data_IF_884900285469
#
_entry.id   IF_884900285469
#
_cell.length_a   1.000
_cell.length_b   1.000
_cell.length_c   1.000
_cell.angle_alpha   90.00
_cell.angle_beta   90.00
_cell.angle_gamma   90.00
#
_symmetry.space_group_name_H-M   'P 1'
#
loop_
_entity.id
_entity.type
_entity.pdbx_description
1 polymer ?
#
# COMPACT_ATOMS: atom_id res chain seq x y z
N UNK A 1 -66.13 20.88 69.23
CA UNK A 1 -64.68 21.41 69.72
C UNK A 1 -64.00 20.70 69.05
N UNK A 2 -63.47 20.83 67.89
CA UNK A 2 -62.85 20.06 67.21
C UNK A 2 -61.19 20.15 66.65
N UNK A 3 -59.96 19.93 67.59
CA UNK A 3 -58.57 20.25 67.66
C UNK A 3 -58.09 20.05 66.43
N UNK A 4 -57.90 20.69 65.85
CA UNK A 4 -57.20 20.55 64.15
C UNK A 4 -55.17 21.27 64.88
N UNK A 5 -54.70 19.95 64.53
CA UNK A 5 -53.59 19.69 64.47
C UNK A 5 -52.63 20.05 63.88
N UNK A 6 -51.71 21.01 63.37
CA UNK A 6 -50.98 21.84 62.41
C UNK A 6 -50.06 20.33 61.83
N UNK A 7 -50.12 20.37 60.37
CA UNK A 7 -48.79 19.52 59.87
C UNK A 7 -47.47 19.90 59.95
N UNK A 8 -46.47 18.53 59.95
CA UNK A 8 -44.79 19.65 59.99
C UNK A 8 -44.85 19.92 58.40
N UNK A 9 -43.81 20.81 57.75
CA UNK A 9 -43.98 20.92 56.48
C UNK A 9 -42.75 19.63 56.15
N UNK A 10 -42.96 18.65 55.33
CA UNK A 10 -42.20 18.17 54.73
C UNK A 10 -40.36 18.92 53.67
N UNK A 11 -39.86 17.56 54.94
CA UNK A 11 -38.71 17.82 54.36
C UNK A 11 -38.08 17.79 52.80
N UNK A 12 -37.70 19.22 52.05
CA UNK A 12 -37.26 19.39 50.71
C UNK A 12 -36.48 18.07 50.54
N UNK A 13 -37.00 16.83 49.67
CA UNK A 13 -35.74 15.87 49.07
C UNK A 13 -35.11 17.05 48.31
N UNK A 14 -33.98 17.42 49.05
CA UNK A 14 -32.26 17.71 48.11
C UNK A 14 -31.97 16.88 46.69
N UNK A 15 -32.76 16.95 45.37
CA UNK A 15 -32.14 15.82 44.52
C UNK A 15 -30.57 16.30 44.46
N UNK A 16 -30.04 15.01 43.95
CA UNK A 16 -28.85 14.56 43.46
C UNK A 16 -27.92 15.82 43.17
N UNK A 17 -28.29 17.02 42.48
CA UNK A 17 -27.53 18.33 41.84
C UNK A 17 -27.55 19.11 43.13
N UNK A 18 -28.26 19.34 44.43
CA UNK A 18 -28.13 20.01 44.91
C UNK A 18 -27.21 19.77 46.19
N UNK A 19 -26.88 18.28 46.37
CA UNK A 19 -26.10 17.59 47.28
C UNK A 19 -24.62 17.98 46.75
N UNK A 20 -23.98 17.91 45.48
CA UNK A 20 -23.13 18.20 44.57
C UNK A 20 -22.71 19.48 44.66
N UNK A 21 -23.67 20.57 44.66
CA UNK A 21 -23.49 22.29 44.83
C UNK A 21 -22.94 22.80 46.22
N UNK A 22 -23.57 21.82 47.58
CA UNK A 22 -23.09 22.31 48.65
C UNK A 22 -21.82 21.45 49.29
N UNK A 23 -21.83 20.61 48.48
CA UNK A 23 -20.12 20.25 48.86
C UNK A 23 -18.93 20.76 48.37
N UNK A 24 -19.47 21.44 47.21
CA UNK A 24 -17.75 22.38 46.38
C UNK A 24 -17.71 23.12 47.64
N UNK A 25 -18.07 23.59 48.30
CA UNK A 25 -17.79 24.80 49.32
C UNK A 25 -17.29 24.86 50.30
N UNK A 26 -16.73 22.73 50.61
CA UNK A 26 -15.84 22.69 51.91
C UNK A 26 -14.77 22.32 51.46
N UNK A 27 -13.60 22.31 52.18
CA UNK A 27 -12.17 22.04 51.64
C UNK A 27 -11.90 20.29 50.94
N UNK A 28 -12.90 19.45 51.94
CA UNK A 28 -13.01 18.03 51.45
C UNK A 28 -13.65 17.92 50.20
N UNK A 29 -14.86 18.66 50.08
CA UNK A 29 -15.67 18.38 48.31
C UNK A 29 -15.18 19.00 47.19
N UNK A 30 -13.97 20.01 47.81
CA UNK A 30 -13.29 20.11 46.07
C UNK A 30 -12.26 19.22 45.63
N UNK A 31 -11.46 18.92 47.03
CA UNK A 31 -10.15 17.30 47.01
C UNK A 31 -11.42 16.06 46.47
N UNK A 32 -12.54 15.71 46.26
CA UNK A 32 -13.18 14.41 45.43
C UNK A 32 -13.75 15.23 44.63
N UNK A 33 -13.68 16.85 44.14
CA UNK A 33 -13.93 17.26 42.62
C UNK A 33 -13.02 17.14 41.83
N UNK A 34 -11.88 17.01 42.32
CA UNK A 34 -10.34 17.10 41.72
C UNK A 34 -10.27 15.62 41.49
N UNK A 35 -10.45 14.76 42.16
CA UNK A 35 -10.13 13.53 42.26
C UNK A 35 -11.27 12.50 41.03
N UNK A 36 -12.28 12.74 41.10
CA UNK A 36 -13.27 12.63 39.76
C UNK A 36 -12.70 13.38 38.80
N UNK A 37 -12.29 14.27 38.80
CA UNK A 37 -11.73 14.83 37.23
C UNK A 37 -10.43 14.39 36.53
N UNK A 38 -9.65 14.16 37.97
CA UNK A 38 -8.41 13.77 37.37
C UNK A 38 -9.01 11.98 36.74
N UNK A 39 -9.91 11.56 37.49
CA UNK A 39 -10.07 9.78 36.97
C UNK A 39 -10.45 9.72 35.55
N UNK A 40 -11.60 10.68 35.25
CA UNK A 40 -12.35 10.96 33.82
C UNK A 40 -11.40 11.67 33.17
N UNK A 41 -10.52 11.89 32.78
CA UNK A 41 -9.35 12.72 32.05
C UNK A 41 -8.56 11.48 32.18
N UNK A 42 -7.96 10.86 32.73
CA UNK A 42 -7.13 9.52 32.63
C UNK A 42 -8.21 8.41 32.00
N UNK A 43 -9.31 8.06 32.11
CA UNK A 43 -9.97 7.11 31.41
C UNK A 43 -10.31 7.66 29.69
N UNK A 44 -11.00 8.74 30.23
CA UNK A 44 -11.05 9.61 27.97
C UNK A 44 -9.57 9.43 27.73
N UNK A 45 -8.45 9.90 28.55
CA UNK A 45 -7.20 9.03 27.29
C UNK A 45 -6.66 8.33 27.25
N UNK A 46 -7.12 7.14 28.33
CA UNK A 46 -6.47 5.80 27.51
C UNK A 46 -7.97 5.15 26.78
N UNK A 47 -8.63 5.46 26.59
CA UNK A 47 -9.95 5.05 25.94
C UNK A 47 -9.38 5.38 24.76
N UNK A 48 -9.43 6.75 24.29
CA UNK A 48 -9.13 7.26 22.89
C UNK A 48 -7.51 6.85 22.27
N UNK A 49 -6.38 6.79 23.59
CA UNK A 49 -5.39 6.25 23.29
C UNK A 49 -5.49 4.47 22.76
N UNK A 50 -6.10 3.89 23.20
CA UNK A 50 -6.47 2.72 23.02
C UNK A 50 -7.12 2.31 21.16
N UNK A 51 -8.16 3.06 21.44
CA UNK A 51 -8.92 3.16 20.24
C UNK A 51 -8.08 4.05 19.15
N UNK A 52 -7.32 4.98 19.38
CA UNK A 52 -6.25 5.47 17.92
C UNK A 52 -5.29 4.22 17.29
N UNK A 53 -4.73 3.82 19.00
CA UNK A 53 -3.69 2.40 18.54
C UNK A 53 -4.35 1.25 18.22
N UNK A 54 -5.62 0.63 18.31
CA UNK A 54 -5.95 -0.14 17.67
C UNK A 54 -6.34 0.44 16.09
N UNK A 55 -6.66 1.12 15.80
CA UNK A 55 -7.29 1.67 14.23
C UNK A 55 -6.34 1.40 13.09
N UNK A 56 -4.59 2.32 14.06
CA UNK A 56 -3.37 1.73 13.36
C UNK A 56 -2.83 0.72 13.17
N UNK A 57 -3.01 -0.12 14.02
CA UNK A 57 -2.86 -1.65 13.75
C UNK A 57 -4.05 -2.03 12.96
N UNK A 58 -5.25 -1.81 12.73
CA UNK A 58 -6.33 -2.37 11.63
C UNK A 58 -5.73 -1.65 10.70
N UNK A 59 -5.02 -0.66 9.66
CA UNK A 59 -4.94 -0.30 8.98
C UNK A 59 -3.92 -0.91 8.42
N UNK A 60 -2.50 -1.46 9.36
CA UNK A 60 -1.36 -2.24 9.18
C UNK A 60 -1.47 -3.43 8.50
N UNK A 61 -2.66 -3.91 9.45
CA UNK A 61 -2.91 -5.39 8.74
C UNK A 61 -4.03 -5.28 7.90
N UNK A 62 -4.62 -4.55 7.49
CA UNK A 62 -5.42 -4.33 5.94
C UNK A 62 -4.21 -4.13 4.82
N UNK A 63 -3.28 -3.52 5.10
CA UNK A 63 -2.44 -3.38 4.01
C UNK A 63 -1.49 -4.19 3.74
N UNK A 64 -1.73 -4.80 4.17
CA UNK A 64 -0.65 -6.52 4.57
C UNK A 64 -1.37 -7.79 3.51
N UNK A 65 -3.01 -7.51 4.39
CA UNK A 65 -3.84 -8.50 3.97
C UNK A 65 -4.72 -8.00 2.80
N UNK A 66 -4.83 -7.22 2.25
CA UNK A 66 -5.96 -6.59 1.20
C UNK A 66 -5.32 -5.72 0.17
N UNK A 67 -4.79 -4.49 0.75
CA UNK A 67 -3.96 -3.72 -0.73
C UNK A 67 -3.01 -4.09 -1.56
N UNK A 68 -1.93 -4.48 -0.61
CA UNK A 68 -0.99 -5.05 -1.22
C UNK A 68 -1.13 -6.61 -2.09
N UNK A 69 -1.86 -7.21 -2.12
CA UNK A 69 -2.33 -8.20 -2.79
C UNK A 69 -3.36 -7.78 -3.84
N UNK A 70 -4.28 -6.79 -3.80
CA UNK A 70 -4.94 -5.81 -4.96
C UNK A 70 -4.25 -5.20 -6.14
N UNK A 71 -2.83 -4.42 -5.28
CA UNK A 71 -1.80 -4.04 -6.35
C UNK A 71 -1.59 -4.71 -7.06
N UNK A 72 -0.98 -5.67 -6.49
CA UNK A 72 -0.02 -6.80 -7.40
C UNK A 72 -1.51 -7.81 -7.91
N UNK A 73 -2.47 -8.39 -8.05
CA UNK A 73 -3.70 -8.51 -9.20
C UNK A 73 -3.76 -7.59 -10.26
N UNK A 74 -3.80 -6.18 -9.81
CA UNK A 74 -3.64 -5.42 -11.27
C UNK A 74 -2.57 -5.44 -12.05
N UNK A 75 -1.65 -5.54 -11.62
CA UNK A 75 0.15 -5.34 -11.91
C UNK A 75 0.08 -7.05 -12.61
N UNK A 76 -0.75 -7.93 -12.38
CA UNK A 76 -0.57 -9.69 -12.91
C UNK A 76 -1.63 -9.36 -14.07
N UNK A 77 -2.55 -8.28 -14.24
CA UNK A 77 -3.51 -8.32 -15.33
C UNK A 77 -2.61 -7.72 -16.01
N UNK A 78 -1.84 -6.44 -16.32
CA UNK A 78 -1.21 -5.98 -17.11
C UNK A 78 -0.04 -6.78 -17.50
N UNK A 79 0.71 -7.40 -16.87
CA UNK A 79 1.77 -8.32 -17.09
C UNK A 79 1.53 -9.50 -17.97
N UNK A 80 0.42 -10.22 -17.57
CA UNK A 80 -0.20 -11.21 -19.07
C UNK A 80 -0.74 -10.74 -19.87
N UNK A 81 -1.61 -9.91 -19.69
CA UNK A 81 -2.23 -8.84 -21.17
C UNK A 81 -1.54 -9.07 -22.15
N UNK A 82 -0.34 -8.43 -21.73
CA UNK A 82 0.96 -7.85 -22.64
C UNK A 82 2.00 -8.97 -22.90
N UNK A 83 2.22 -9.67 -21.90
CA UNK A 83 2.65 -11.20 -22.60
C UNK A 83 2.09 -11.73 -23.56
N UNK A 84 0.97 -12.33 -23.40
CA UNK A 84 -0.17 -12.80 -24.73
C UNK A 84 0.26 -12.08 -25.82
N UNK A 85 -0.54 -10.48 -25.82
CA UNK A 85 0.11 -10.00 -27.00
C UNK A 85 1.57 -10.14 -27.83
N UNK A 86 2.26 -10.13 -27.00
CA UNK A 86 3.92 -9.91 -27.60
C UNK A 86 3.89 -11.57 -27.93
N UNK A 87 3.34 -12.70 -27.25
CA UNK A 87 3.71 -14.31 -27.65
C UNK A 87 2.85 -14.19 -28.74
N UNK A 88 1.15 -13.92 -28.95
CA UNK A 88 0.72 -13.97 -30.18
C UNK A 88 1.00 -13.03 -31.45
N UNK A 89 1.74 -12.45 -31.49
CA UNK A 89 2.74 -11.46 -32.46
C UNK A 89 3.87 -12.35 -32.81
N UNK A 90 4.79 -13.33 -31.53
CA UNK A 90 5.70 -13.85 -31.46
C UNK A 90 5.49 -15.08 -32.69
N UNK A 91 4.41 -15.80 -32.41
CA UNK A 91 3.75 -16.67 -32.40
C UNK A 91 2.71 -16.73 -34.32
N UNK A 92 2.33 -15.56 -34.56
CA UNK A 92 2.03 -15.18 -35.93
C UNK A 92 3.53 -15.17 -36.77
N UNK A 93 4.63 -14.32 -36.31
CA UNK A 93 5.92 -13.83 -37.55
C UNK A 93 6.89 -15.57 -37.31
N UNK A 94 6.24 -16.77 -36.49
CA UNK A 94 6.83 -17.84 -37.01
C UNK A 94 6.15 -18.47 -38.55
N UNK A 95 5.31 -18.14 -38.66
CA UNK A 95 4.66 -18.46 -40.00
C UNK A 95 3.91 -20.04 -39.79
N UNK A 96 2.99 -20.19 -40.63
CA UNK A 96 2.14 -21.40 -40.63
C UNK A 96 1.63 -21.62 -39.52
N UNK A 97 1.70 -23.18 -38.64
CA UNK A 97 1.35 -23.31 -37.84
C UNK A 97 2.15 -23.03 -36.74
N UNK A 98 1.65 -22.44 -35.04
CA UNK A 98 2.75 -22.23 -34.32
C UNK A 98 3.05 -22.63 -33.65
N UNK A 99 4.28 -22.84 -33.65
CA UNK A 99 4.77 -23.94 -32.39
C UNK A 99 4.41 -23.93 -31.23
N UNK A 100 4.16 -25.07 -30.25
CA UNK A 100 3.17 -25.50 -29.28
C UNK A 100 3.51 -24.83 -27.92
N UNK A 101 4.92 -24.57 -28.18
CA UNK A 101 5.10 -23.69 -26.71
C UNK A 101 4.75 -22.65 -26.38
N UNK A 102 4.64 -21.33 -27.55
CA UNK A 102 3.86 -19.86 -27.98
C UNK A 102 2.23 -20.28 -27.37
N UNK A 103 1.81 -21.51 -27.97
CA UNK A 103 0.39 -21.41 -28.07
C UNK A 103 -0.08 -22.07 -26.60
N UNK A 104 1.07 -22.58 -25.95
CA UNK A 104 0.82 -22.48 -23.72
C UNK A 104 0.93 -21.67 -23.15
N UNK A 105 2.05 -20.95 -23.55
CA UNK A 105 2.36 -19.57 -23.09
C UNK A 105 0.95 -18.54 -23.20
N UNK A 106 0.53 -18.65 -24.11
CA UNK A 106 -0.21 -17.38 -24.73
C UNK A 106 -1.65 -17.79 -23.83
N UNK A 107 -2.15 -19.14 -24.16
CA UNK A 107 -3.86 -19.42 -22.98
C UNK A 107 -2.99 -19.21 -21.53
N UNK A 108 -2.29 -19.83 -20.97
CA UNK A 108 -1.54 -19.36 -20.04
C UNK A 108 -1.48 -18.27 -19.46
N UNK A 109 -1.50 -17.01 -20.01
CA UNK A 109 -1.49 -15.39 -19.76
C UNK A 109 -2.84 -15.28 -19.41
N UNK A 110 -3.24 -15.80 -20.65
CA UNK A 110 -4.89 -15.44 -21.11
C UNK A 110 -5.92 -15.73 -19.65
N UNK A 111 -5.48 -17.20 -19.20
CA UNK A 111 -6.20 -17.64 -18.39
C UNK A 111 -5.52 -16.90 -16.58
N UNK A 112 -4.45 -16.65 -16.61
CA UNK A 112 -3.62 -15.68 -15.58
C UNK A 112 -4.50 -14.20 -15.47
N UNK A 113 -4.23 -13.87 -16.54
CA UNK A 113 -5.14 -12.06 -16.77
C UNK A 113 -6.85 -12.50 -16.32
N UNK A 114 -7.34 -13.41 -16.90
CA UNK A 114 -8.64 -13.83 -15.85
C UNK A 114 -8.92 -14.03 -14.72
N UNK A 115 -7.64 -14.41 -14.10
CA UNK A 115 -7.57 -15.12 -12.57
C UNK A 115 -7.68 -13.96 -11.71
N UNK A 116 -6.53 -12.74 -12.41
CA UNK A 116 -6.14 -11.95 -11.62
C UNK A 116 -7.40 -10.47 -11.85
N UNK A 117 -7.75 -10.71 -12.81
CA UNK A 117 -9.01 -10.11 -13.01
C UNK A 117 -10.17 -10.12 -11.80
N UNK A 118 -10.30 -11.55 -11.83
CA UNK A 118 -11.67 -12.08 -11.04
C UNK A 118 -11.34 -11.86 -9.34
N UNK A 119 -10.17 -11.76 -9.08
CA UNK A 119 -9.52 -11.29 -7.97
C UNK A 119 -9.35 -9.99 -7.98
N UNK A 120 -9.01 -8.92 -8.70
CA UNK A 120 -9.38 -7.10 -8.49
C UNK A 120 -10.79 -7.25 -8.32
N UNK A 121 -11.53 -7.96 -9.29
CA UNK A 121 -13.01 -7.79 -8.80
C UNK A 121 -14.04 -7.67 -7.53
N UNK A 122 -13.07 -8.38 -6.62
CA UNK A 122 -13.90 -8.77 -5.41
C UNK A 122 -13.63 -7.29 -4.44
N UNK A 123 -13.13 -6.45 -4.92
CA UNK A 123 -13.01 -5.01 -3.68
C UNK A 123 -13.28 -3.79 -4.49
N UNK A 124 -13.56 -4.30 -5.88
CA UNK A 124 -14.26 -2.72 -6.19
C UNK A 124 -15.38 -2.17 -5.87
N UNK A 125 -15.82 -3.03 -5.30
CA UNK A 125 -17.44 -2.88 -4.52
C UNK A 125 -17.87 -1.10 -3.81
N UNK A 126 -16.06 -0.58 -3.64
CA UNK A 126 -16.22 0.84 -3.18
C UNK A 126 -15.90 1.91 -4.20
N UNK A 127 -15.90 1.77 -5.47
CA UNK A 127 -15.02 2.88 -5.93
C UNK A 127 -15.50 2.75 -7.51
N UNK A 128 -15.65 3.80 -8.18
CA UNK A 128 -16.82 3.62 -9.62
C UNK A 128 -15.24 4.23 -10.45
N UNK A 129 -14.21 4.11 -10.21
CA UNK A 129 -13.29 4.64 -10.91
C UNK A 129 -12.58 3.11 -11.19
N UNK A 130 -12.24 2.56 -10.33
CA UNK A 130 -11.71 0.95 -10.25
C UNK A 130 -12.95 0.08 -11.21
N UNK A 131 -14.01 0.08 -10.71
CA UNK A 131 -15.35 -0.52 -11.39
C UNK A 131 -15.43 -0.18 -12.62
N UNK A 132 -14.92 1.33 -13.23
CA UNK A 132 -14.97 1.05 -14.32
C UNK A 132 -13.64 0.51 -15.55
N UNK A 133 -12.58 0.37 -15.12
CA UNK A 133 -11.57 0.13 -15.18
C UNK A 133 -11.51 -1.71 -15.57
N UNK A 134 -12.48 -2.41 -14.32
CA UNK A 134 -12.45 -3.79 -14.40
C UNK A 134 -14.07 -4.11 -15.67
N UNK A 135 -14.58 -3.44 -15.85
CA UNK A 135 -15.96 -3.51 -16.87
C UNK A 135 -15.32 -3.55 -18.23
N UNK A 136 -14.24 -2.31 -18.36
CA UNK A 136 -13.66 -2.35 -19.48
C UNK A 136 -12.85 -3.79 -19.96
N UNK A 137 -12.14 -4.41 -18.91
CA UNK A 137 -10.83 -4.99 -19.03
C UNK A 137 -12.17 -6.82 -19.15
N UNK A 138 -13.39 -6.66 -18.41
CA UNK A 138 -14.17 -7.94 -18.71
C UNK A 138 -14.72 -7.81 -20.02
N UNK A 139 -15.33 -6.63 -20.23
CA UNK A 139 -15.99 -6.68 -21.68
C UNK A 139 -14.77 -6.63 -22.83
N UNK A 140 -13.63 -6.14 -23.00
CA UNK A 140 -12.48 -6.27 -24.32
C UNK A 140 -12.08 -7.61 -24.71
N UNK A 141 -11.60 -8.14 -22.82
CA UNK A 141 -11.01 -9.19 -22.63
C UNK A 141 -10.84 -10.73 -23.75
N UNK A 142 -12.34 -11.22 -24.06
CA UNK A 142 -12.83 -11.53 -24.79
C UNK A 142 -13.26 -11.69 -26.05
N UNK A 143 -13.09 -10.35 -26.97
CA UNK A 143 -13.03 -9.50 -27.75
C UNK A 143 -11.74 -9.78 -28.76
N UNK A 144 -10.43 -9.30 -27.91
CA UNK A 144 -9.07 -9.49 -28.24
C UNK A 144 -8.69 -10.89 -28.17
N UNK A 145 -9.52 -12.09 -27.46
CA UNK A 145 -9.03 -13.40 -27.11
C UNK A 145 -9.70 -14.00 -29.13
N UNK A 146 -11.06 -13.14 -29.06
CA UNK A 146 -11.39 -13.63 -30.33
C UNK A 146 -10.89 -13.32 -31.82
N UNK A 147 -10.02 -12.09 -31.91
CA UNK A 147 -9.47 -11.79 -33.20
C UNK A 147 -7.98 -12.24 -33.10
N UNK A 148 -7.41 -12.81 -31.81
CA UNK A 148 -6.27 -13.66 -31.83
C UNK A 148 -6.74 -14.57 -32.64
N UNK A 149 -7.63 -15.35 -32.22
CA UNK A 149 -8.14 -17.05 -32.97
C UNK A 149 -7.99 -16.64 -33.84
N UNK A 150 -8.90 -15.65 -34.83
CA UNK A 150 -9.17 -15.09 -36.45
C UNK A 150 -7.90 -15.28 -37.21
N UNK A 151 -6.90 -14.42 -36.19
CA UNK A 151 -5.65 -13.80 -36.70
C UNK A 151 -4.87 -15.32 -37.13
N UNK A 152 -4.74 -16.37 -35.92
CA UNK A 152 -4.34 -17.71 -36.12
C UNK A 152 -4.72 -18.32 -37.09
N UNK A 153 -6.14 -18.68 -37.26
CA UNK A 153 -6.69 -19.36 -38.45
C UNK A 153 -6.56 -18.91 -39.12
N UNK A 154 -6.45 -17.42 -39.86
CA UNK A 154 -5.96 -17.13 -41.36
C UNK A 154 -4.37 -17.26 -41.52
N UNK A 155 -3.53 -16.84 -40.82
CA UNK A 155 -2.05 -17.78 -40.51
C UNK A 155 -1.85 -18.70 -41.07
N UNK A 156 -2.61 -19.80 -40.33
CA UNK A 156 -2.46 -21.44 -40.54
C UNK A 156 -2.42 -21.62 -42.15
N UNK A 157 -3.98 -20.29 -43.22
CA UNK A 157 -3.96 -21.00 -44.05
C UNK A 157 -3.25 -20.07 -45.24
N UNK A 158 -2.37 -19.22 -44.80
CA UNK A 158 -1.58 -18.52 -45.27
C UNK A 158 -2.44 -17.22 -46.02
N UNK A 159 -3.13 -16.75 -45.73
CA UNK A 159 -4.23 -15.64 -45.54
C UNK A 159 -3.52 -14.36 -45.18
N UNK A 160 -3.42 -13.07 -46.18
CA UNK A 160 -3.46 -12.24 -45.24
C UNK A 160 -3.91 -11.67 -44.58
N UNK A 161 -5.38 -11.78 -44.52
CA UNK A 161 -6.04 -10.98 -43.77
C UNK A 161 -5.67 -11.52 -42.06
N UNK A 162 -5.11 -12.84 -41.94
CA UNK A 162 -4.22 -12.85 -40.45
C UNK A 162 -3.17 -11.69 -40.06
N UNK A 163 -2.40 -11.07 -40.56
CA UNK A 163 -2.08 -9.98 -40.10
C UNK A 163 -3.15 -8.76 -39.68
N UNK A 164 -3.85 -8.95 -40.38
CA UNK A 164 -4.83 -7.52 -40.37
C UNK A 164 -5.50 -7.32 -38.59
N UNK A 165 -6.00 -8.56 -38.39
CA UNK A 165 -6.81 -9.72 -37.65
C UNK A 165 -5.36 -9.08 -36.37
N UNK A 166 -4.56 -9.77 -36.46
CA UNK A 166 -3.93 -9.52 -35.03
C UNK A 166 -3.53 -7.68 -34.83
N UNK A 167 -3.06 -6.80 -36.03
CA UNK A 167 -3.16 -5.90 -35.61
C UNK A 167 -4.05 -5.41 -34.83
N UNK A 168 -5.35 -5.51 -35.65
CA UNK A 168 -6.86 -4.94 -34.50
C UNK A 168 -6.44 -5.56 -33.25
N UNK A 169 -6.05 -6.89 -32.78
CA UNK A 169 -6.04 -7.67 -31.55
C UNK A 169 -5.37 -6.41 -30.93
N UNK A 170 -3.72 -6.58 -31.15
CA UNK A 170 -2.83 -5.81 -30.70
C UNK A 170 -3.00 -4.15 -30.39
N UNK A 171 -4.03 -3.40 -31.45
CA UNK A 171 -4.63 -2.17 -31.65
C UNK A 171 -5.83 -2.11 -29.94
N UNK A 172 -6.66 -3.19 -29.99
CA UNK A 172 -7.60 -3.42 -28.93
C UNK A 172 -7.11 -3.00 -27.52
N UNK A 173 -5.89 -4.39 -27.22
CA UNK A 173 -4.66 -4.63 -26.32
C UNK A 173 -4.40 -2.80 -26.04
N UNK A 174 -3.59 -2.24 -26.78
CA UNK A 174 -2.69 -0.64 -26.31
C UNK A 174 -3.64 -0.05 -26.04
N UNK A 175 -4.91 0.09 -26.57
CA UNK A 175 -6.03 1.01 -26.85
C UNK A 175 -6.53 1.26 -25.80
N UNK A 176 -7.17 0.38 -25.25
CA UNK A 176 -8.10 -0.07 -24.09
C UNK A 176 -7.83 -1.20 -22.82
N UNK A 177 -7.23 -2.95 -23.31
CA UNK A 177 -6.73 -3.77 -21.96
C UNK A 177 -5.89 -2.91 -21.13
N UNK A 178 -4.51 -2.53 -22.14
CA UNK A 178 -3.47 -2.12 -20.84
C UNK A 178 -3.38 -0.87 -20.29
N UNK A 179 -4.34 0.49 -20.96
CA UNK A 179 -4.33 1.30 -20.24
C UNK A 179 -5.12 1.35 -19.04
N UNK A 180 -6.49 0.29 -19.21
CA UNK A 180 -6.99 -0.14 -18.42
C UNK A 180 -6.60 -0.88 -16.80
N UNK A 181 -6.07 -1.50 -17.40
CA UNK A 181 -5.05 -2.37 -16.21
C UNK A 181 -3.89 -1.42 -15.58
N UNK A 182 -3.49 -0.67 -16.53
CA UNK A 182 -2.59 0.37 -15.60
C UNK A 182 -3.27 1.43 -15.06
N UNK A 183 -4.16 1.78 -15.55
CA UNK A 183 -5.34 2.73 -14.34
C UNK A 183 -6.01 2.31 -13.26
N UNK A 184 -6.10 0.75 -13.17
CA UNK A 184 -6.47 0.17 -11.95
C UNK A 184 -5.35 -0.04 -10.91
N UNK A 185 -4.37 -0.37 -11.35
CA UNK A 185 -2.85 -0.13 -10.81
C UNK A 185 -3.13 0.98 -9.95
N UNK A 186 -2.81 1.97 -11.24
CA UNK A 186 -2.78 3.22 -9.87
C UNK A 186 -3.47 4.06 -9.34
N UNK A 187 -4.91 3.21 -9.35
CA UNK A 187 -5.92 3.52 -8.27
C UNK A 187 -5.50 2.77 -7.20
N UNK A 188 -5.32 1.48 -7.50
CA UNK A 188 -4.61 0.57 -5.95
C UNK A 188 -3.80 1.19 -5.34
N UNK A 189 -2.60 1.36 -6.55
CA UNK A 189 -1.73 2.52 -5.58
C UNK A 189 -1.87 3.31 -4.61
N UNK A 190 -2.49 4.32 -5.49
CA UNK A 190 -2.40 5.62 -4.81
C UNK A 190 -3.36 5.57 -2.99
N UNK A 191 -4.34 4.53 -3.40
CA UNK A 191 -4.81 3.99 -2.31
C UNK A 191 -3.99 3.34 -1.26
N UNK A 192 -2.90 2.47 -1.13
CA UNK A 192 -2.18 2.23 -0.62
C UNK A 192 -1.56 3.50 0.31
N UNK A 193 -0.79 4.41 -0.81
CA UNK A 193 0.11 5.26 -0.84
C UNK A 193 -0.93 5.97 0.54
N UNK A 194 -2.19 6.61 0.41
CA UNK A 194 -2.67 7.16 1.14
C UNK A 194 -3.27 6.44 2.42
N UNK A 195 -3.41 5.16 2.57
CA UNK A 195 -3.39 4.54 4.21
C UNK A 195 -1.78 4.23 4.52
N UNK A 196 -1.10 3.99 3.56
CA UNK A 196 0.16 4.60 4.72
C UNK A 196 0.61 5.85 4.76
N UNK A 197 0.52 6.57 4.61
CA UNK A 197 0.45 7.99 4.65
C UNK A 197 -0.46 8.33 5.94
N UNK A 198 -1.71 7.37 6.00
CA UNK A 198 -2.65 7.67 7.16
C UNK A 198 -2.22 6.69 8.54
N UNK A 199 -1.60 5.79 8.42
CA UNK A 199 -0.39 4.90 9.38
C UNK A 199 0.70 5.47 10.25
N UNK A 200 1.46 6.32 9.45
CA UNK A 200 1.94 7.70 10.36
C UNK A 200 1.63 8.85 10.48
N UNK A 201 0.28 9.64 10.49
CA UNK A 201 -0.44 10.29 11.00
C UNK A 201 -0.10 10.83 12.27
N UNK A 202 0.07 12.05 12.96
CA UNK A 202 0.54 11.78 14.23
C UNK A 202 -0.70 12.20 14.86
N UNK A 203 -1.09 11.48 16.29
CA UNK A 203 -2.52 11.15 16.99
C UNK A 203 -2.30 12.31 17.63
N UNK A 204 -2.87 13.72 17.19
CA UNK A 204 -2.80 15.09 17.50
C UNK A 204 -3.87 14.92 18.71
N UNK A 205 -5.17 14.50 18.84
CA UNK A 205 -6.10 14.69 19.42
C UNK A 205 -5.44 13.33 20.86
N UNK A 206 -4.93 12.38 20.81
CA UNK A 206 -4.35 11.59 21.63
C UNK A 206 -3.31 12.45 22.64
N UNK A 207 -1.95 13.25 21.69
CA UNK A 207 -1.40 14.48 22.17
C UNK A 207 -1.60 15.21 23.24
N UNK A 208 -3.05 16.01 22.75
CA UNK A 208 -3.82 17.08 23.53
C UNK A 208 -3.97 16.31 24.92
N UNK A 209 -4.96 15.26 24.51
CA UNK A 209 -5.55 14.71 25.60
C UNK A 209 -4.40 14.36 26.99
N UNK A 210 -3.16 13.84 26.44
CA UNK A 210 -2.36 13.42 27.18
C UNK A 210 -1.88 14.34 28.04
N UNK A 211 -1.40 15.94 27.07
CA UNK A 211 -0.93 17.15 28.04
C UNK A 211 -1.99 17.71 28.52
N UNK A 212 -2.85 17.67 28.86
CA UNK A 212 -4.26 18.02 29.67
C UNK A 212 -4.03 17.15 30.61
N UNK A 213 -3.84 15.60 30.94
CA UNK A 213 -3.37 14.90 31.83
C UNK A 213 -2.44 15.04 32.73
N UNK A 214 -1.02 15.24 32.14
CA UNK A 214 0.00 15.59 32.82
C UNK A 214 0.10 17.15 33.36
N UNK A 215 -0.54 17.83 32.89
CA UNK A 215 -1.01 19.46 33.23
C UNK A 215 -2.00 19.14 34.69
N UNK A 216 -2.37 18.44 34.28
CA UNK A 216 -3.95 18.57 35.38
C UNK A 216 -3.13 17.23 36.41
N UNK A 217 -2.45 16.39 36.28
CA UNK A 217 -1.33 15.88 37.66
C UNK A 217 -0.85 17.10 38.09
N UNK A 218 0.49 17.51 37.84
CA UNK A 218 1.35 18.27 38.31
C UNK A 218 0.18 19.31 39.16
N UNK A 219 -0.48 20.29 38.41
CA UNK A 219 -1.26 21.34 39.28
C UNK A 219 -1.82 20.67 40.43
N UNK A 220 -2.45 19.48 40.50
CA UNK A 220 -3.12 18.88 41.87
C UNK A 220 -2.02 18.70 42.41
N UNK A 221 -0.65 18.23 42.25
CA UNK A 221 0.07 17.74 43.03
C UNK A 221 1.08 19.54 43.59
N UNK A 222 1.13 19.99 43.28
CA UNK A 222 1.36 21.77 43.22
C UNK A 222 0.56 22.41 44.20
N UNK A 223 -0.95 22.15 43.76
CA UNK A 223 -2.13 22.48 44.74
C UNK A 223 -1.54 21.91 45.93
N UNK A 224 -1.54 20.73 46.31
CA UNK A 224 -1.45 19.74 47.69
C UNK A 224 -0.33 19.86 48.32
N UNK A 225 0.53 20.35 48.01
CA UNK A 225 2.29 20.61 48.21
C UNK A 225 2.27 22.06 49.18
N UNK A 226 1.57 22.78 48.20
CA UNK A 226 1.21 24.38 48.63
C UNK A 226 0.32 24.33 49.78
N UNK A 227 -0.57 23.62 49.93
CA UNK A 227 -1.63 23.53 51.41
C UNK A 227 -1.58 22.74 52.54
N UNK A 228 -0.75 21.65 52.11
CA UNK A 228 -0.38 20.69 53.46
C UNK A 228 1.49 20.64 53.67
N UNK A 229 2.20 21.33 52.99
CA UNK A 229 3.45 21.40 53.56
C UNK A 229 4.03 20.20 53.34
N UNK A 230 3.66 19.30 52.59
CA UNK A 230 4.64 17.83 52.41
C UNK A 230 4.73 17.62 50.99
N UNK A 231 6.07 17.18 50.99
CA UNK A 231 6.88 16.72 49.97
C UNK A 231 6.28 16.14 48.51
N UNK A 232 5.43 15.02 48.77
CA UNK A 232 5.18 14.12 47.83
C UNK A 232 4.00 13.16 48.31
N UNK A 233 3.11 12.93 47.55
CA UNK A 233 1.87 12.14 47.79
C UNK A 233 1.82 10.76 46.64
N UNK A 234 2.39 9.37 47.54
CA UNK A 234 3.01 8.82 46.92
C UNK A 234 1.53 7.73 46.05
N UNK A 235 0.46 7.93 46.25
CA UNK A 235 -0.46 7.53 45.42
C UNK A 235 -0.79 8.74 43.89
N UNK A 236 -0.03 9.95 43.78
CA UNK A 236 0.12 10.34 42.79
C UNK A 236 1.15 10.75 42.34
N UNK A 237 2.13 10.37 43.02
CA UNK A 237 3.49 9.80 42.18
C UNK A 237 3.60 8.64 41.17
N UNK A 238 2.57 7.32 41.82
CA UNK A 238 2.76 6.00 41.46
C UNK A 238 1.96 6.47 40.02
N UNK A 239 0.47 7.19 40.37
CA UNK A 239 0.16 7.94 38.92
C UNK A 239 0.89 8.08 37.95
N UNK A 240 1.84 9.27 38.42
CA UNK A 240 2.02 10.06 37.42
C UNK A 240 3.65 9.23 36.47
N UNK A 241 4.06 8.34 37.67
CA UNK A 241 5.24 7.07 36.87
C UNK A 241 4.30 6.37 36.08
N UNK A 242 2.94 6.11 36.09
CA UNK A 242 2.06 5.18 35.25
C UNK A 242 2.06 5.81 33.69
N UNK A 243 1.74 6.72 34.21
CA UNK A 243 1.26 7.79 32.98
C UNK A 243 2.71 8.04 32.07
N UNK A 244 4.03 8.57 32.81
CA UNK A 244 5.52 8.24 31.96
C UNK A 244 5.68 7.17 31.37
N UNK A 245 5.28 6.32 31.69
CA UNK A 245 5.68 4.70 31.38
C UNK A 245 4.99 4.57 30.01
N UNK A 246 3.35 4.81 30.24
CA UNK A 246 2.66 4.95 29.18
C UNK A 246 2.73 5.45 28.15
N UNK A 247 3.70 7.16 27.70
CA UNK A 247 4.07 7.72 27.59
C UNK A 247 5.37 7.51 26.26
N UNK A 248 6.36 7.20 27.40
CA UNK A 248 7.66 6.61 26.72
C UNK A 248 7.17 5.93 25.72
N UNK A 249 6.59 4.64 26.60
CA UNK A 249 6.47 3.20 25.89
C UNK A 249 6.00 3.80 24.61
N UNK A 250 4.74 3.96 24.73
CA UNK A 250 3.47 4.86 23.05
C UNK A 250 4.24 5.48 22.47
N UNK A 251 5.34 6.36 22.90
CA UNK A 251 6.06 7.39 22.15
C UNK A 251 7.30 6.33 21.17
N UNK A 252 7.99 5.34 21.91
CA UNK A 252 8.65 4.86 21.00
C UNK A 252 7.88 4.15 20.09
N UNK A 253 7.21 3.28 20.65
CA UNK A 253 6.33 2.08 19.69
C UNK A 253 5.90 2.85 18.39
N UNK A 254 5.42 4.09 18.53
CA UNK A 254 4.88 4.71 17.07
C UNK A 254 5.90 5.57 16.47
N UNK A 255 7.19 5.85 17.13
CA UNK A 255 8.93 5.88 16.38
C UNK A 255 9.23 4.94 15.44
N UNK A 256 8.83 3.71 16.15
CA UNK A 256 9.25 2.58 15.68
C UNK A 256 8.53 2.12 14.13
N UNK A 257 6.94 2.42 14.46
CA UNK A 257 6.20 1.91 13.84
C UNK A 257 6.12 2.65 12.39
N UNK A 258 6.36 4.20 13.02
CA UNK A 258 6.43 4.65 11.76
C UNK A 258 7.81 4.98 10.91
N UNK A 259 8.80 4.27 11.53
CA UNK A 259 10.11 4.13 10.54
C UNK A 259 9.75 3.03 9.77
N UNK A 260 9.48 2.02 10.49
CA UNK A 260 8.87 0.23 9.81
C UNK A 260 8.04 1.02 8.81
N UNK A 261 6.76 1.58 8.38
CA UNK A 261 5.95 2.59 7.78
C UNK A 261 6.84 3.02 6.82
N UNK A 262 7.95 4.09 6.92
CA UNK A 262 8.45 4.75 6.62
C UNK A 262 9.72 3.44 5.75
N UNK A 263 9.97 2.82 5.64
CA UNK A 263 11.10 1.73 5.18
C UNK A 263 10.05 1.13 4.20
N UNK A 264 8.88 0.82 5.01
CA UNK A 264 7.87 -0.09 3.81
C UNK A 264 7.52 0.86 2.70
N UNK A 265 7.53 2.20 2.21
CA UNK A 265 6.99 2.91 1.47
C UNK A 265 7.92 2.55 0.67
N UNK A 266 9.76 3.24 1.49
CA UNK A 266 10.61 3.72 0.56
C UNK A 266 11.22 2.77 -0.27
N UNK A 267 11.55 1.92 0.03
CA UNK A 267 11.91 0.62 -0.16
C UNK A 267 11.39 -0.77 -0.26
N UNK A 268 9.94 -0.66 -0.25
CA UNK A 268 9.15 -1.43 -0.63
C UNK A 268 8.14 -0.62 -1.72
N UNK A 269 7.36 -0.06 -1.37
CA UNK A 269 5.83 0.18 -2.73
C UNK A 269 6.60 1.10 -3.39
N UNK A 270 7.38 2.25 -3.41
CA UNK A 270 7.64 3.34 -3.97
C UNK A 270 8.48 2.23 -5.09
N UNK A 271 9.48 1.65 -4.73
CA UNK A 271 10.32 0.95 -5.10
C UNK A 271 9.71 -0.30 -6.31
N UNK A 272 8.68 -0.73 -5.84
CA UNK A 272 7.51 -1.62 -6.62
C UNK A 272 6.98 -1.12 -8.07
N UNK A 273 6.65 0.71 -7.43
CA UNK A 273 6.13 1.13 -8.25
C UNK A 273 6.49 1.28 -10.06
N UNK A 274 8.50 2.30 -9.18
CA UNK A 274 9.13 1.99 -10.21
C UNK A 274 9.31 0.68 -11.05
N UNK A 275 9.54 -0.01 -10.35
CA UNK A 275 9.66 -1.46 -11.26
C UNK A 275 8.83 -1.90 -12.37
N UNK A 276 7.62 -1.66 -11.43
CA UNK A 276 6.38 -1.75 -12.05
C UNK A 276 6.16 -1.06 -13.65
N UNK A 277 6.56 0.10 -13.26
CA UNK A 277 6.64 1.02 -14.51
C UNK A 277 7.52 0.67 -15.32
N UNK A 278 8.76 0.30 -15.20
CA UNK A 278 9.59 -0.25 -16.19
C UNK A 278 9.51 -0.96 -16.65
N UNK A 279 8.45 -2.04 -16.39
CA UNK A 279 8.29 -2.90 -16.38
C UNK A 279 7.08 -3.26 -17.74
N UNK A 280 6.22 -2.19 -17.63
CA UNK A 280 5.23 -1.60 -18.43
C UNK A 280 5.14 -1.56 -19.51
N UNK A 281 6.78 -0.28 -19.57
CA UNK A 281 7.40 0.20 -20.52
C UNK A 281 8.22 -0.76 -21.08
N UNK A 282 8.80 -1.71 -20.63
CA UNK A 282 9.62 -2.89 -21.46
C UNK A 282 8.65 -3.51 -22.28
N UNK A 283 7.76 -3.77 -21.73
CA UNK A 283 6.46 -4.88 -22.04
C UNK A 283 5.99 -4.00 -23.65
N UNK A 284 5.44 -2.74 -23.58
CA UNK A 284 4.75 -2.29 -24.35
C UNK A 284 6.27 -1.54 -25.46
N UNK A 285 7.33 -1.78 -25.44
CA UNK A 285 8.47 -1.91 -26.05
C UNK A 285 8.56 -2.76 -27.27
N UNK A 286 8.14 -4.26 -25.76
CA UNK A 286 8.51 -5.50 -26.98
C UNK A 286 7.42 -6.04 -27.79
N UNK A 287 6.02 -5.16 -27.47
CA UNK A 287 5.27 -5.44 -28.42
C UNK A 287 5.49 -4.81 -29.48
N UNK A 288 5.67 -3.22 -29.33
CA UNK A 288 6.40 -2.53 -30.66
C UNK A 288 7.38 -3.19 -31.18
N UNK A 289 8.23 -3.83 -31.00
CA UNK A 289 9.65 -4.45 -31.77
C UNK A 289 8.93 -5.48 -32.70
N UNK A 290 7.91 -6.10 -32.01
CA UNK A 290 7.03 -7.45 -33.03
C UNK A 290 6.33 -6.67 -33.73
N UNK A 291 5.58 -5.68 -33.78
CA UNK A 291 4.91 -5.23 -34.69
C UNK A 291 5.49 -4.26 -35.36
N UNK A 292 6.25 -3.86 -35.51
CA UNK A 292 7.21 -3.02 -36.44
C UNK A 292 7.75 -4.76 -37.97
N UNK A 293 7.85 -5.74 -37.48
CA UNK A 293 7.90 -6.78 -38.24
C UNK A 293 6.77 -6.92 -39.22
N UNK A 294 5.49 -7.08 -38.21
CA UNK A 294 4.32 -7.85 -38.35
C UNK A 294 3.91 -6.79 -39.35
N UNK A 295 3.93 -5.61 -39.35
CA UNK A 295 3.17 -4.59 -39.91
C UNK A 295 3.94 -4.20 -41.66
N UNK A 296 4.95 -5.16 -41.55
CA UNK A 296 5.60 -4.96 -43.52
C UNK A 296 5.74 -3.67 -44.20
N UNK A 297 6.46 -2.79 -43.89
CA UNK A 297 6.11 -1.38 -44.17
C UNK A 297 5.28 -0.37 -43.69
N UNK A 298 3.85 -0.68 -42.35
CA UNK A 298 3.92 0.41 -41.63
C UNK A 298 4.37 0.02 -40.30
N UNK A 299 5.42 0.10 -40.17
CA UNK A 299 6.36 0.21 -38.93
C UNK A 299 6.57 1.43 -38.29
N UNK A 300 6.22 2.33 -39.03
CA UNK A 300 7.35 3.77 -38.76
C UNK A 300 6.67 4.52 -37.00
N UNK A 301 5.06 3.78 -36.87
CA UNK A 301 4.77 4.63 -35.67
C UNK A 301 5.04 3.72 -34.28
N UNK A 302 5.43 2.33 -34.34
CA UNK A 302 5.76 1.57 -33.73
C UNK A 302 7.00 1.75 -33.61
N UNK A 303 8.10 2.14 -34.51
CA UNK A 303 9.65 2.13 -33.97
C UNK A 303 9.44 3.79 -33.15
N UNK A 304 8.59 4.81 -33.75
CA UNK A 304 8.85 5.71 -33.44
C UNK A 304 7.90 5.86 -31.14
N UNK A 305 7.15 4.97 -31.20
CA UNK A 305 6.69 4.49 -29.50
C UNK A 305 7.78 3.72 -28.92
N UNK A 306 8.65 2.57 -29.36
CA UNK A 306 9.61 1.76 -29.23
C UNK A 306 10.99 2.87 -28.67
N UNK A 307 11.30 3.97 -29.46
CA UNK A 307 12.57 4.62 -28.99
C UNK A 307 12.11 5.98 -28.02
N UNK A 308 10.62 6.53 -27.90
CA UNK A 308 10.57 7.16 -26.72
C UNK A 308 10.30 6.55 -25.51
N UNK A 309 10.14 5.08 -25.33
CA UNK A 309 9.78 4.06 -24.01
C UNK A 309 11.06 4.10 -23.96
N UNK A 310 12.03 3.14 -24.84
CA UNK A 310 13.46 3.23 -24.31
C UNK A 310 14.03 3.76 -24.05
N UNK A 311 14.21 5.35 -24.35
CA UNK A 311 14.58 6.38 -23.81
C UNK A 311 14.36 6.27 -22.04
N UNK A 312 13.14 5.57 -21.34
CA UNK A 312 13.00 5.48 -19.99
C UNK A 312 13.71 4.23 -19.62
N UNK A 313 14.88 3.59 -20.22
CA UNK A 313 15.45 2.13 -20.04
C UNK A 313 16.49 2.33 -20.02
N UNK A 314 16.59 2.85 -20.68
CA UNK A 314 18.44 2.73 -21.67
C UNK A 314 19.29 4.11 -21.12
N UNK A 315 17.90 5.34 -21.70
CA UNK A 315 18.62 6.49 -21.65
C UNK A 315 19.48 7.42 -20.31
N UNK A 316 19.88 8.35 -20.21
CA UNK A 316 20.64 9.24 -19.37
C UNK A 316 20.08 10.08 -18.63
N UNK A 317 18.89 10.60 -18.52
CA UNK A 317 18.20 11.27 -17.73
C UNK A 317 17.51 10.73 -16.65
N UNK A 318 17.37 11.68 -15.55
CA UNK A 318 16.33 11.24 -14.29
C UNK A 318 15.07 10.39 -14.41
N UNK A 319 14.88 10.28 -15.83
CA UNK A 319 13.57 9.48 -16.18
C UNK A 319 13.61 8.57 -16.27
N UNK A 320 15.22 8.06 -16.28
CA UNK A 320 15.62 6.55 -16.44
C UNK A 320 14.75 5.43 -15.07
N UNK A 321 13.96 4.75 -15.18
CA UNK A 321 13.33 3.85 -14.28
C UNK A 321 14.21 2.96 -13.59
N UNK A 322 14.98 2.23 -14.47
CA UNK A 322 15.70 1.30 -13.93
C UNK A 322 16.84 2.05 -12.82
N UNK A 323 17.57 2.90 -13.38
CA UNK A 323 18.29 4.30 -12.01
C UNK A 323 16.89 4.34 -11.02
N UNK A 324 15.91 4.84 -11.01
CA UNK A 324 15.27 5.41 -9.63
C UNK A 324 14.59 3.99 -9.42
N UNK A 325 14.70 2.84 -9.78
CA UNK A 325 14.37 1.58 -8.87
C UNK A 325 15.62 1.22 -8.30
N UNK A 326 16.65 1.28 -8.70
CA UNK A 326 18.57 1.35 -7.69
C UNK A 326 18.55 2.05 -6.93
N UNK A 327 18.32 3.26 -7.33
CA UNK A 327 18.59 4.37 -6.09
C UNK A 327 17.59 4.01 -5.19
N UNK A 328 15.94 3.61 -5.17
CA UNK A 328 15.37 3.01 -3.99
C UNK A 328 15.81 1.58 -3.67
N UNK A 329 16.75 0.71 -4.25
CA UNK A 329 16.71 -0.63 -3.76
C UNK A 329 17.57 -0.52 -2.84
N UNK A 330 17.32 -1.48 -1.72
CA UNK A 330 17.59 -1.73 -0.17
C UNK A 330 18.31 -3.39 -0.40
N UNK A 331 19.71 -3.38 0.15
CA UNK A 331 19.99 -5.16 0.07
C UNK A 331 20.60 -4.78 -0.79
N UNK A 332 22.06 -6.23 -1.08
CA UNK A 332 22.72 -6.07 -2.16
C UNK A 332 21.66 -7.01 -3.08
N UNK A 333 21.12 -7.65 -2.85
CA UNK A 333 20.54 -9.21 -3.80
C UNK A 333 19.69 -8.13 -4.43
N UNK A 334 18.38 -7.26 -4.13
CA UNK A 334 17.88 -6.24 -4.88
C UNK A 334 18.38 -5.19 -6.13
N UNK A 335 19.59 -4.54 -5.23
CA UNK A 335 20.32 -4.07 -6.11
C UNK A 335 20.96 -4.61 -7.12
N UNK A 336 21.62 -5.70 -6.74
CA UNK A 336 22.27 -6.96 -7.83
C UNK A 336 21.26 -7.42 -8.97
N UNK A 337 19.57 -7.48 -8.63
CA UNK A 337 18.97 -7.59 -9.58
C UNK A 337 18.81 -6.35 -10.73
N UNK A 338 18.10 -5.46 -9.80
CA UNK A 338 18.27 -4.29 -10.83
C UNK A 338 19.56 -3.80 -11.70
N UNK A 339 20.79 -4.26 -11.82
CA UNK A 339 22.05 -4.05 -11.85
C UNK A 339 21.46 -4.69 -13.45
N UNK A 340 21.10 -5.97 -12.89
CA UNK A 340 20.88 -7.30 -13.86
C UNK A 340 19.78 -6.73 -14.97
N UNK A 341 19.31 -5.95 -14.91
CA UNK A 341 18.03 -5.71 -15.47
C UNK A 341 18.35 -4.09 -16.65
N UNK A 342 19.25 -3.20 -15.97
CA UNK A 342 19.88 -2.61 -16.94
C UNK A 342 20.75 -3.11 -17.94
N UNK A 343 21.73 -4.07 -17.27
CA UNK A 343 22.43 -4.57 -18.27
C UNK A 343 22.22 -5.14 -19.62
N UNK A 344 20.73 -6.18 -19.04
CA UNK A 344 19.95 -6.95 -20.38
C UNK A 344 19.03 -5.85 -20.60
N UNK A 345 18.47 -4.82 -20.30
CA UNK A 345 18.16 -3.59 -21.09
C UNK A 345 19.13 -3.04 -22.03
N UNK A 346 19.96 -2.59 -21.95
CA UNK A 346 21.29 -2.48 -22.72
C UNK A 346 21.58 -3.81 -23.65
N UNK A 347 21.56 -4.42 -23.51
CA UNK A 347 21.69 -5.82 -24.54
C UNK A 347 20.52 -5.94 -25.60
N UNK A 348 19.52 -5.51 -25.06
CA UNK A 348 18.26 -5.68 -25.35
C UNK A 348 18.24 -4.47 -26.75
N UNK A 349 18.10 -3.39 -26.15
CA UNK A 349 18.31 -2.60 -27.32
C UNK A 349 19.63 -2.33 -27.84
N UNK A 350 20.34 -2.81 -28.13
CA UNK A 350 21.76 -3.38 -29.34
C UNK A 350 20.77 -4.55 -30.36
N UNK A 351 19.94 -5.57 -29.40
CA UNK A 351 19.49 -6.28 -30.17
C UNK A 351 18.38 -5.71 -31.21
N UNK A 352 17.71 -4.88 -30.45
CA UNK A 352 16.70 -4.02 -31.56
C UNK A 352 16.61 -3.25 -32.19
N UNK A 353 18.22 -2.63 -32.43
CA UNK A 353 18.84 -2.04 -33.66
C UNK A 353 19.14 -2.81 -34.67
N UNK A 354 20.00 -3.97 -34.28
CA UNK A 354 19.93 -4.92 -35.14
C UNK A 354 19.34 -5.54 -35.79
N UNK A 355 17.43 -5.44 -35.14
CA UNK A 355 16.71 -6.30 -35.78
C UNK A 355 16.26 -4.83 -37.12
N UNK A 356 16.53 -3.70 -36.38
CA UNK A 356 16.08 -2.55 -37.61
C UNK A 356 16.93 -2.22 -38.71
N UNK A 357 18.39 -2.65 -38.28
CA UNK A 357 19.05 -2.44 -39.50
C UNK A 357 19.39 -3.58 -40.85
N UNK A 358 18.52 -4.77 -39.91
CA UNK A 358 18.58 -6.07 -40.76
C UNK A 358 17.24 -5.89 -41.86
N UNK A 359 15.54 -5.39 -41.00
CA UNK A 359 14.76 -5.13 -41.94
C UNK A 359 15.01 -4.25 -42.99
N UNK A 360 15.22 -3.20 -42.53
CA UNK A 360 15.73 -1.74 -43.35
C UNK A 360 16.89 -2.29 -44.67
N UNK A 361 17.98 -3.15 -44.50
CA UNK A 361 18.31 -3.62 -45.14
C UNK A 361 18.05 -5.06 -46.36
N UNK A 362 16.44 -5.17 -45.98
CA UNK A 362 15.70 -5.99 -46.49
C UNK A 362 15.99 -7.75 -46.24
N UNK A 363 16.59 -7.70 -45.60
CA UNK A 363 17.13 -9.16 -44.72
C UNK A 363 16.16 -9.50 -43.43
N UNK A 364 14.81 -9.25 -43.94
CA UNK A 364 13.47 -9.69 -43.09
C UNK A 364 13.48 -10.85 -42.58
N UNK A 365 13.74 -12.13 -42.88
CA UNK A 365 14.18 -13.35 -42.61
C UNK A 365 14.84 -14.13 -41.55
N UNK A 366 16.06 -12.88 -41.64
CA UNK A 366 17.27 -12.63 -40.61
C UNK A 366 16.92 -11.70 -39.18
N UNK A 367 15.89 -10.94 -39.84
CA UNK A 367 16.01 -9.89 -38.59
C UNK A 367 14.73 -10.87 -37.80
N UNK A 368 13.47 -11.18 -38.36
CA UNK A 368 12.72 -12.39 -37.33
C UNK A 368 13.53 -13.20 -36.78
N UNK A 369 14.47 -14.00 -37.02
CA UNK A 369 15.27 -14.73 -36.62
C UNK A 369 15.81 -14.46 -35.37
N UNK A 370 16.11 -12.80 -35.41
CA UNK A 370 16.87 -11.90 -34.46
C UNK A 370 15.66 -11.80 -33.40
N UNK A 371 14.84 -11.32 -33.69
CA UNK A 371 13.25 -11.03 -32.77
C UNK A 371 13.26 -11.54 -31.97
N UNK A 372 12.84 -13.06 -32.30
CA UNK A 372 12.01 -14.49 -31.92
C UNK A 372 12.71 -15.66 -31.63
N UNK A 373 14.03 -15.49 -31.99
CA UNK A 373 14.79 -16.63 -31.88
C UNK A 373 15.68 -17.13 -30.61
N UNK A 374 16.15 -18.31 -30.01
CA UNK A 374 16.57 -18.57 -29.07
C UNK A 374 18.10 -18.55 -28.63
N UNK A 375 18.96 -17.86 -29.42
CA UNK A 375 20.64 -17.53 -29.55
C UNK A 375 20.47 -16.38 -28.00
N UNK A 376 21.56 -16.69 -27.99
CA UNK A 376 22.20 -16.13 -26.68
C UNK A 376 21.70 -14.25 -26.88
N UNK A 377 22.13 -13.98 -28.41
CA UNK A 377 22.06 -12.76 -28.26
C UNK A 377 21.00 -12.19 -29.19
N UNK A 378 19.96 -12.93 -29.06
CA UNK A 378 18.60 -12.64 -29.60
C UNK A 378 18.00 -11.65 -29.03
N UNK A 379 17.25 -10.51 -29.24
CA UNK A 379 15.99 -9.84 -28.70
C UNK A 379 15.37 -10.80 -27.61
N UNK A 380 14.62 -11.52 -28.25
CA UNK A 380 14.23 -12.55 -27.34
C UNK A 380 14.28 -12.96 -26.00
N UNK A 381 15.85 -13.57 -25.66
CA UNK A 381 16.52 -13.77 -25.34
C UNK A 381 17.10 -12.93 -24.08
N UNK A 382 17.46 -11.63 -24.52
CA UNK A 382 17.72 -10.90 -23.68
C UNK A 382 16.12 -10.17 -23.16
N UNK A 383 15.36 -9.67 -23.59
CA UNK A 383 14.33 -9.05 -22.76
C UNK A 383 13.34 -10.08 -21.70
N UNK A 384 13.32 -11.13 -22.24
CA UNK A 384 13.09 -12.69 -21.42
C UNK A 384 14.60 -12.49 -19.78
N UNK A 385 15.57 -11.84 -19.94
CA UNK A 385 16.24 -11.74 -19.03
C UNK A 385 15.85 -10.36 -18.14
N UNK A 386 15.91 -9.46 -19.10
CA UNK A 386 15.11 -8.27 -18.38
C UNK A 386 14.39 -8.18 -17.16
N UNK A 387 12.86 -9.22 -17.88
CA UNK A 387 12.02 -9.21 -17.65
C UNK A 387 11.93 -9.92 -16.14
N UNK A 388 12.93 -11.21 -16.35
CA UNK A 388 13.10 -11.51 -15.45
C UNK A 388 13.50 -11.60 -13.84
N UNK A 389 14.31 -9.94 -14.22
CA UNK A 389 15.53 -9.55 -13.04
C UNK A 389 14.57 -8.66 -12.43
N UNK A 390 13.28 -7.87 -13.43
CA UNK A 390 12.42 -7.06 -13.00
C UNK A 390 11.55 -7.42 -12.29
N UNK A 391 10.91 -8.88 -12.81
CA UNK A 391 10.49 -9.65 -11.53
C UNK A 391 10.97 -10.02 -10.32
N UNK A 392 12.29 -10.46 -10.32
CA UNK A 392 12.74 -10.93 -9.24
C UNK A 392 12.89 -9.71 -7.97
N UNK A 393 13.51 -8.78 -8.85
CA UNK A 393 13.57 -7.33 -8.19
C UNK A 393 11.98 -6.57 -7.37
N UNK A 394 11.13 -6.66 -8.05
CA UNK A 394 9.62 -6.60 -7.89
C UNK A 394 9.38 -7.16 -6.54
N UNK A 395 9.27 -8.54 -7.04
CA UNK A 395 8.93 -9.75 -5.51
C UNK A 395 9.86 -9.47 -3.87
N UNK A 396 10.79 -9.23 -4.68
CA UNK A 396 11.78 -8.50 -3.44
C UNK A 396 11.28 -7.19 -2.77
N UNK A 397 10.88 -6.23 -3.27
CA UNK A 397 10.11 -5.32 -3.03
C UNK A 397 9.19 -5.03 -2.11
N UNK A 398 8.01 -6.12 -2.73
CA UNK A 398 7.32 -6.56 -2.04
C UNK A 398 7.46 -7.42 -0.93
N UNK A 399 8.10 -8.35 -0.91
CA UNK A 399 8.75 -9.04 0.30
C UNK A 399 9.42 -8.11 1.56
N UNK A 400 9.90 -7.07 1.15
CA UNK A 400 10.54 -6.05 1.87
C UNK A 400 9.08 -4.81 2.35
N UNK A 401 8.00 -4.70 1.97
CA UNK A 401 6.95 -4.13 2.15
C UNK A 401 5.97 -4.99 3.27
N UNK A 402 6.25 -6.45 3.06
CA UNK A 402 5.67 -7.26 3.33
C UNK A 402 6.25 -7.17 5.03
N UNK A 403 7.54 -7.43 5.36
CA UNK A 403 8.29 -7.21 6.15
C UNK A 403 8.74 -6.25 7.14
N UNK A 404 8.58 -5.24 6.22
CA UNK A 404 8.20 -4.04 7.33
C UNK A 404 6.88 -3.74 7.68
N UNK A 405 5.92 -3.54 7.17
CA UNK A 405 4.61 -3.58 7.64
C UNK A 405 4.33 -4.61 8.93
N UNK A 406 4.51 -5.52 8.70
CA UNK A 406 4.29 -6.80 9.71
C UNK A 406 5.37 -6.46 10.85
N UNK A 407 6.52 -5.61 10.84
CA UNK A 407 7.50 -4.95 12.12
C UNK A 407 6.34 -3.93 12.62
N UNK A 408 5.92 -2.67 11.35
CA UNK A 408 5.34 -1.75 11.93
C UNK A 408 4.13 -2.29 13.40
N UNK A 409 3.27 -3.60 12.55
CA UNK A 409 2.24 -3.83 13.10
C UNK A 409 2.91 -4.66 14.94
N UNK A 410 3.80 -5.45 14.68
CA UNK A 410 4.46 -5.99 16.19
C UNK A 410 4.71 -4.50 16.81
N UNK A 411 5.76 -3.47 16.63
CA UNK A 411 5.85 -2.62 17.31
C UNK A 411 4.75 -1.86 17.77
N UNK A 412 3.43 -2.24 17.41
CA UNK A 412 2.00 -1.75 18.43
C UNK A 412 1.81 -3.23 19.54
N UNK A 413 2.37 -4.27 19.31
CA UNK A 413 2.01 -5.33 20.12
C UNK A 413 1.81 -5.28 21.70
N UNK A 414 1.05 -5.65 22.31
CA UNK A 414 0.75 -5.33 23.98
C UNK A 414 1.10 -3.95 24.33
N UNK A 415 0.91 -3.32 23.27
CA UNK A 415 0.35 -2.31 23.70
C UNK A 415 -0.95 -1.39 24.42
N UNK A 416 -2.06 -1.99 23.58
CA UNK A 416 -3.21 -1.59 23.89
C UNK A 416 -3.85 -2.33 25.73
N UNK A 417 -3.42 -3.55 25.89
CA UNK A 417 -4.05 -4.10 27.16
C UNK A 417 -2.73 -3.38 28.33
N UNK A 418 -1.48 -3.47 27.69
CA UNK A 418 -0.36 -2.51 28.60
C UNK A 418 -0.95 -0.82 29.50
N UNK A 419 -1.39 -0.09 28.37
CA UNK A 419 -2.14 1.22 28.56
C UNK A 419 -2.88 0.85 29.51
N UNK A 420 -3.74 0.17 28.88
CA UNK A 420 -5.00 -0.27 29.81
C UNK A 420 -4.72 -0.33 31.52
N UNK A 421 -3.95 -1.36 31.29
CA UNK A 421 -3.38 -2.44 32.72
C UNK A 421 -2.85 -0.50 33.49
N UNK A 422 -1.71 0.11 32.74
CA UNK A 422 -0.94 1.37 33.24
C UNK A 422 -2.23 2.27 33.61
N UNK A 423 -3.35 2.80 33.31
CA UNK A 423 -4.54 3.42 33.32
C UNK A 423 -5.20 2.77 34.19
N UNK A 424 -5.09 1.67 34.63
CA UNK A 424 -5.97 1.41 35.83
C UNK A 424 -4.60 1.02 37.22
N UNK A 425 -3.78 1.44 37.04
CA UNK A 425 -2.84 1.42 38.11
C UNK A 425 -2.53 2.84 38.56
N UNK A 426 -2.49 3.93 37.57
CA UNK A 426 -2.85 5.00 38.04
C UNK A 426 -4.06 5.47 38.11
N UNK A 427 -5.50 4.91 38.04
CA UNK A 427 -6.65 5.52 38.64
C UNK A 427 -6.42 4.80 39.85
N UNK A 428 -5.96 3.52 40.40
CA UNK A 428 -5.48 3.11 41.81
C UNK A 428 -4.72 4.23 42.66
N UNK A 429 -3.10 4.84 42.27
CA UNK A 429 -2.81 5.53 42.85
C UNK A 429 -3.70 6.87 42.97
N UNK A 430 -4.35 7.55 41.76
CA UNK A 430 -5.15 8.71 42.28
C UNK A 430 -5.96 8.73 43.17
N UNK A 431 -7.03 7.64 43.51
CA UNK A 431 -7.98 7.28 44.21
C UNK A 431 -7.48 7.00 45.80
N UNK A 432 -6.47 6.23 46.18
CA UNK A 432 -5.74 6.19 46.91
C UNK A 432 -5.15 7.26 47.52
N UNK A 433 -4.27 7.96 46.56
CA UNK A 433 -3.50 9.23 47.49
C UNK A 433 -4.35 10.03 47.70
N UNK A 434 -5.57 10.12 47.30
CA UNK A 434 -6.77 11.37 47.62
C UNK A 434 -7.56 10.94 49.01
N UNK A 435 -7.85 9.22 48.80
CA UNK A 435 -8.45 8.86 50.20
C UNK A 435 -7.51 9.42 51.32
N UNK A 436 -6.22 8.89 51.29
CA UNK A 436 -5.49 8.94 52.48
C UNK A 436 -5.30 10.30 53.11
N UNK A 437 -5.05 11.42 51.95
CA UNK A 437 -5.37 12.63 52.22
C UNK A 437 -7.00 13.05 52.92
N UNK A 438 -7.78 12.99 52.62
CA UNK A 438 -9.77 12.68 53.27
C UNK A 438 -9.73 11.92 54.44
N UNK A 439 -9.07 10.92 54.95
CA UNK A 439 -8.54 10.45 56.25
C UNK A 439 -7.89 11.38 57.07
N UNK A 440 -7.03 12.65 56.67
CA UNK A 440 -6.12 13.60 57.60
C UNK A 440 -7.47 14.54 57.93
N UNK A 441 -8.16 14.72 57.28
CA UNK A 441 -9.13 16.29 57.37
C UNK A 441 -11.03 15.47 58.46
N UNK A 442 -10.92 14.45 58.45
CA UNK A 442 -11.63 13.25 59.42
C UNK A 442 -11.30 13.08 60.82
#
# INVERSE_FOLDING_TARGET
MVTVTPERPADARTGPVGRVTRSAVTTPGRLSLVAVALLLVTAVTGIVAALTLQAKRDTLDDLVAHREPLAAAAQQIFRSLSDADATAASAFLSGGVEPAELRTRYEFDIAQAGSALAKASTDVGGDPLASAQVEVLSQQLPVYSGLVETARANNRQGFPAGAAYLREASALMRSKLLPAAEKLYEIDYDRLQTEQESARSVPWVVIALVVLLVAALVATQRYLTRKTNRLLNVGLVVASAAVLVSLVWGATALLLMSGHVADAERNGSQQVDVLVQARINSLKCRADETLTLVARGDGPGYEQEWQQLAATLVGDGEQNLLRQAKALASGDAATGEVQQAVDNAAAWADAHRRIRELDEGGQYEDAVKTAIGAEPNSSATAFGKLDKNLLTALNAGREEFFTKTTKAGGALTGLVPGVAVLALVAAAGITLGIRERLREYR
#
